data_IF_371334032492
#
_entry.id   IF_371334032492
#
_cell.length_a   1.000
_cell.length_b   1.000
_cell.length_c   1.000
_cell.angle_alpha   90.00
_cell.angle_beta   90.00
_cell.angle_gamma   90.00
#
_symmetry.space_group_name_H-M   'P 1'
#
loop_
_entity.id
_entity.type
_entity.pdbx_description
1 polymer ?
#
# COMPACT_ATOMS: atom_id res chain seq x y z
N UNK A 1 55.95 0.90 3.89
CA UNK A 1 55.19 0.76 4.74
C UNK A 1 53.53 1.53 4.19
N UNK A 2 52.71 0.53 3.67
CA UNK A 2 51.61 1.18 2.57
C UNK A 2 50.69 0.89 3.70
N UNK A 3 49.59 1.65 4.71
CA UNK A 3 48.49 1.40 5.48
C UNK A 3 47.36 1.02 4.66
N UNK A 4 46.80 -0.27 4.61
CA UNK A 4 46.05 -0.30 3.76
C UNK A 4 44.69 -0.14 4.72
N UNK A 5 44.13 0.98 4.44
CA UNK A 5 43.01 1.41 5.50
C UNK A 5 41.86 0.78 4.57
N UNK A 6 41.23 -0.79 5.45
CA UNK A 6 39.93 -1.03 4.89
C UNK A 6 39.07 -0.31 5.62
N UNK A 7 38.18 0.15 4.67
CA UNK A 7 37.02 0.94 5.32
C UNK A 7 35.92 0.31 5.12
N UNK A 8 35.77 -0.81 6.33
CA UNK A 8 34.35 -1.41 6.65
C UNK A 8 33.13 -0.58 6.60
N UNK A 9 32.76 0.03 5.77
CA UNK A 9 31.33 0.37 5.55
C UNK A 9 30.21 -0.40 5.75
N UNK A 10 29.43 -0.49 6.96
CA UNK A 10 28.03 -0.93 6.79
C UNK A 10 27.30 -1.03 5.70
N UNK A 11 26.24 -1.94 5.95
CA UNK A 11 24.85 -1.47 5.09
C UNK A 11 23.94 -0.40 5.77
N UNK A 12 23.19 -0.21 4.29
CA UNK A 12 22.97 1.31 5.14
C UNK A 12 21.54 1.17 5.51
N UNK A 13 21.22 1.09 6.57
CA UNK A 13 19.99 1.08 7.27
C UNK A 13 19.19 2.55 7.84
N UNK A 14 18.20 2.90 6.73
CA UNK A 14 17.01 3.83 7.39
C UNK A 14 16.01 3.14 8.73
N UNK A 15 15.72 4.13 10.01
CA UNK A 15 14.58 3.66 10.78
C UNK A 15 13.63 4.58 10.01
N UNK A 16 12.75 4.26 9.10
CA UNK A 16 11.51 4.95 8.74
C UNK A 16 10.37 4.92 9.36
N UNK A 17 10.14 5.91 9.86
CA UNK A 17 8.78 6.03 10.25
C UNK A 17 7.83 6.87 9.68
N UNK A 18 6.29 6.28 9.62
CA UNK A 18 4.78 6.62 9.55
C UNK A 18 4.22 7.36 10.14
N UNK A 19 4.02 9.01 9.91
CA UNK A 19 3.17 9.89 11.15
C UNK A 19 1.69 9.52 10.71
N UNK A 20 0.52 9.25 11.16
CA UNK A 20 -1.11 9.34 10.97
C UNK A 20 -1.49 10.03 11.63
N UNK A 21 -2.49 11.54 11.23
CA UNK A 21 -2.96 12.03 12.06
C UNK A 21 -4.56 12.14 12.11
N UNK A 22 -4.92 11.28 11.01
CA UNK A 22 -6.26 10.56 11.34
C UNK A 22 -6.72 9.35 11.65
N UNK A 23 -8.28 8.95 12.35
CA UNK A 23 -8.61 7.81 12.88
C UNK A 23 -8.95 6.64 11.58
N UNK A 24 -8.97 7.91 10.43
CA UNK A 24 -9.13 6.88 9.08
C UNK A 24 -8.02 6.30 8.48
N UNK A 25 -7.61 7.24 8.16
CA UNK A 25 -5.83 6.37 8.36
C UNK A 25 -5.25 5.54 8.93
N UNK A 26 -5.42 5.91 10.29
CA UNK A 26 -4.47 4.85 11.11
C UNK A 26 -5.54 3.28 10.83
N UNK A 27 -7.03 3.22 10.66
CA UNK A 27 -7.84 2.07 10.01
C UNK A 27 -7.62 1.58 9.16
N UNK A 28 -6.95 2.56 8.09
CA UNK A 28 -6.76 1.66 6.63
C UNK A 28 -5.27 0.84 7.02
N UNK A 29 -4.41 1.56 7.74
CA UNK A 29 -3.06 1.42 7.95
C UNK A 29 -3.36 -0.56 8.33
N UNK A 30 -4.20 -0.61 9.25
CA UNK A 30 -4.24 -1.85 10.43
C UNK A 30 -4.73 -2.89 9.64
N UNK A 31 -5.84 -2.48 9.01
CA UNK A 31 -7.01 -3.06 8.44
C UNK A 31 -8.00 -3.53 9.62
N UNK A 32 -8.65 -5.01 9.74
CA UNK A 32 -9.75 -5.73 10.37
C UNK A 32 -8.95 -6.63 10.65
N UNK A 33 -8.87 -7.72 11.07
CA UNK A 33 -8.82 -8.94 11.65
C UNK A 33 -9.90 -9.74 11.37
N UNK A 34 -9.95 -11.10 10.97
CA UNK A 34 -11.83 -11.58 10.77
C UNK A 34 -11.83 -11.87 12.13
N UNK A 35 -13.43 -11.84 12.47
CA UNK A 35 -13.85 -12.64 13.79
C UNK A 35 -14.79 -13.57 13.18
N UNK A 36 -15.49 -13.76 14.36
CA UNK A 36 -16.69 -14.67 13.84
C UNK A 36 -17.85 -14.39 13.27
N UNK A 37 -18.22 -12.73 13.48
CA UNK A 37 -18.98 -12.01 12.93
C UNK A 37 -19.31 -11.40 11.70
N UNK A 38 -17.58 -11.15 11.14
CA UNK A 38 -17.31 -10.36 9.89
C UNK A 38 -15.82 -10.55 9.61
N UNK A 39 -16.11 -10.46 8.31
CA UNK A 39 -14.91 -11.02 7.50
C UNK A 39 -13.89 -9.70 7.56
N UNK A 40 -12.59 -10.02 7.87
CA UNK A 40 -11.64 -9.60 7.90
C UNK A 40 -11.34 -8.89 6.37
N UNK A 41 -10.65 -7.43 6.69
CA UNK A 41 -10.23 -6.27 6.09
C UNK A 41 -8.65 -5.93 5.86
N UNK A 42 -8.00 -6.21 5.00
CA UNK A 42 -6.95 -5.84 4.59
C UNK A 42 -6.39 -4.78 4.51
N UNK A 43 -5.12 -3.91 5.87
CA UNK A 43 -4.84 -2.89 5.99
C UNK A 43 -3.26 -2.62 5.11
N UNK A 44 -3.04 -1.78 5.14
CA UNK A 44 -1.69 -1.79 4.58
C UNK A 44 -0.45 -2.30 4.41
N UNK A 45 -0.22 -2.69 6.15
CA UNK A 45 0.38 -3.87 6.75
C UNK A 45 0.71 -5.21 5.90
N UNK A 46 -1.14 -5.51 6.08
CA UNK A 46 -0.92 -6.87 5.01
C UNK A 46 -0.91 -6.80 3.64
N UNK A 47 -0.73 -5.38 3.24
CA UNK A 47 -0.55 -5.32 1.67
C UNK A 47 1.00 -5.52 1.38
N UNK A 48 1.80 -4.43 2.71
CA UNK A 48 2.97 -4.82 2.30
C UNK A 48 3.73 -6.19 2.64
N UNK A 49 2.78 -6.59 3.08
CA UNK A 49 3.57 -8.70 2.78
C UNK A 49 2.89 -9.16 1.92
N UNK A 50 2.03 -9.08 1.34
CA UNK A 50 1.77 -9.52 0.10
C UNK A 50 2.48 -9.48 -1.34
N UNK A 51 3.30 -7.57 -1.28
CA UNK A 51 3.73 -7.14 -2.42
C UNK A 51 5.22 -7.87 -1.58
N UNK A 52 5.86 -7.67 -1.08
CA UNK A 52 6.93 -8.75 -0.41
C UNK A 52 7.43 -9.79 -1.10
N UNK A 53 6.26 -10.54 -0.99
CA UNK A 53 6.33 -12.04 -1.87
C UNK A 53 5.91 -11.79 -2.95
N UNK A 54 5.31 -11.03 -3.65
CA UNK A 54 5.14 -10.96 -5.52
C UNK A 54 6.50 -10.08 -5.39
N UNK A 55 7.53 -9.86 -5.03
CA UNK A 55 8.54 -8.73 -5.49
C UNK A 55 9.81 -9.78 -5.28
N UNK A 56 9.90 -10.96 -4.40
CA UNK A 56 10.22 -12.10 -3.98
C UNK A 56 10.00 -13.06 -5.04
N UNK A 57 8.49 -13.22 -5.69
CA UNK A 57 8.18 -14.24 -7.19
C UNK A 57 9.09 -13.56 -8.20
N UNK A 58 8.50 -12.40 -8.75
CA UNK A 58 9.47 -11.59 -9.48
C UNK A 58 10.79 -12.05 -9.75
N UNK A 59 11.41 -11.57 -8.91
CA UNK A 59 13.00 -11.93 -8.44
C UNK A 59 13.24 -13.79 -9.04
N UNK A 60 12.53 -14.56 -8.74
CA UNK A 60 12.40 -15.79 -9.24
C UNK A 60 12.23 -16.20 -10.33
N UNK A 61 11.61 -15.20 -11.20
CA UNK A 61 11.57 -15.49 -12.56
C UNK A 61 10.28 -16.10 -12.50
N UNK A 62 9.14 -15.49 -12.35
CA UNK A 62 7.54 -16.29 -11.67
C UNK A 62 6.77 -15.33 -12.92
N UNK A 63 6.68 -15.67 -13.89
CA UNK A 63 5.19 -14.99 -15.09
C UNK A 63 4.40 -14.13 -14.63
N UNK A 64 3.47 -14.93 -13.70
CA UNK A 64 2.51 -14.20 -12.94
C UNK A 64 2.96 -13.31 -11.79
N UNK A 65 4.07 -13.69 -10.81
CA UNK A 65 4.09 -12.77 -10.28
C UNK A 65 4.40 -11.21 -10.81
N UNK A 66 5.52 -11.28 -11.87
CA UNK A 66 5.43 -10.10 -12.77
C UNK A 66 4.05 -9.09 -13.26
N UNK A 67 3.03 -10.67 -13.98
CA UNK A 67 2.23 -9.86 -14.34
C UNK A 67 1.41 -8.75 -13.23
N UNK A 68 1.45 -9.44 -12.35
CA UNK A 68 0.62 -9.31 -10.61
C UNK A 68 1.19 -8.10 -9.99
N UNK A 69 2.30 -7.81 -10.50
CA UNK A 69 3.24 -6.86 -10.10
C UNK A 69 2.69 -4.96 -11.06
N UNK A 70 2.84 -5.10 -12.16
CA UNK A 70 2.34 -4.46 -13.17
C UNK A 70 0.66 -4.14 -12.92
N UNK A 71 -0.12 -5.21 -12.55
CA UNK A 71 -1.96 -5.09 -12.57
C UNK A 71 -1.39 -3.57 -11.34
N UNK A 72 -0.82 -4.42 -10.00
CA UNK A 72 -1.07 -3.29 -9.10
C UNK A 72 0.26 -2.29 -9.26
N UNK A 73 1.37 -2.31 -10.26
CA UNK A 73 1.53 -0.20 -10.40
C UNK A 73 0.78 0.41 -10.81
N UNK A 74 0.21 -0.42 -12.22
CA UNK A 74 -1.61 0.67 -12.75
C UNK A 74 -2.17 0.63 -12.17
N UNK A 75 -2.67 0.10 -10.72
CA UNK A 75 -3.85 0.13 -10.21
C UNK A 75 -3.61 1.30 -8.86
N UNK A 76 -2.22 1.43 -8.57
CA UNK A 76 -1.41 2.88 -7.76
C UNK A 76 -1.63 4.05 -8.56
N UNK A 77 -0.94 4.07 -9.94
CA UNK A 77 -1.33 5.24 -10.95
C UNK A 77 -2.81 5.83 -11.13
N UNK A 78 -3.44 4.84 -11.34
CA UNK A 78 -5.15 5.13 -11.46
C UNK A 78 -5.76 5.72 -9.79
N UNK A 79 -5.24 5.19 -8.70
CA UNK A 79 -5.47 4.77 -7.24
C UNK A 79 -5.02 6.80 -7.04
N UNK A 80 -3.55 6.83 -7.42
CA UNK A 80 -3.13 8.57 -6.87
C UNK A 80 -4.20 9.44 -7.71
N UNK A 81 -4.29 9.17 -9.43
CA UNK A 81 -4.87 10.25 -9.81
C UNK A 81 -6.18 10.47 -9.37
N UNK A 82 -7.14 9.05 -9.15
CA UNK A 82 -8.34 9.48 -8.13
C UNK A 82 -8.44 10.00 -6.80
N UNK A 83 -7.38 9.95 -6.24
CA UNK A 83 -6.99 11.20 -4.66
C UNK A 83 -7.10 12.72 -5.03
N UNK A 84 -6.28 12.91 -6.13
CA UNK A 84 -6.03 14.11 -7.45
C UNK A 84 -7.05 14.70 -7.33
N UNK A 85 -8.06 14.03 -8.05
CA UNK A 85 -9.49 14.53 -8.25
C UNK A 85 -10.45 14.62 -6.97
N UNK A 86 -9.94 14.46 -5.64
CA UNK A 86 -10.79 14.49 -4.38
C UNK A 86 -10.39 16.07 -3.84
N UNK A 87 -8.53 15.88 -4.06
CA UNK A 87 -7.90 17.15 -3.41
C UNK A 87 -8.15 18.28 -4.85
N UNK A 88 -8.20 18.19 -5.98
CA UNK A 88 -8.47 19.58 -6.85
C UNK A 88 -10.30 20.10 -6.07
N UNK A 89 -11.58 18.93 -6.08
CA UNK A 89 -12.40 19.19 -5.61
C UNK A 89 -12.12 19.63 -4.13
N UNK A 90 -11.46 19.86 -3.29
CA UNK A 90 -11.36 20.52 -1.87
C UNK A 90 -10.79 21.29 -1.70
N UNK A 91 -9.79 22.04 -2.91
CA UNK A 91 -8.57 23.18 -3.11
C UNK A 91 -10.20 23.99 -3.69
N UNK A 92 -11.08 23.28 -4.47
CA UNK A 92 -12.25 24.59 -4.75
C UNK A 92 -12.93 24.80 -3.90
N UNK A 93 -13.34 24.17 -2.77
CA UNK A 93 -14.28 24.50 -1.75
C UNK A 93 -13.22 25.24 -0.95
N UNK A 94 -12.02 24.90 -0.34
CA UNK A 94 -11.12 26.00 0.58
C UNK A 94 -10.96 26.85 0.18
N UNK A 95 -10.75 27.49 -1.21
CA UNK A 95 -10.92 28.64 -2.07
C UNK A 95 -12.12 29.90 -1.82
N UNK A 96 -13.18 29.48 -1.42
CA UNK A 96 -14.50 29.79 -0.75
C UNK A 96 -14.02 30.77 -0.42
N UNK A 97 -13.04 30.55 1.11
CA UNK A 97 -12.69 30.95 2.00
C UNK A 97 -12.54 32.76 2.40
N UNK A 98 -12.67 33.35 3.24
CA UNK A 98 -12.91 34.90 3.17
C UNK A 98 -11.29 35.13 3.12
N UNK A 99 -10.73 36.39 2.65
CA UNK A 99 -8.57 36.51 3.02
C UNK A 99 -8.92 36.50 4.40
N UNK A 100 -9.20 37.25 4.74
CA UNK A 100 -9.36 37.66 6.59
C UNK A 100 -8.87 36.44 7.48
N UNK A 101 -9.34 34.85 7.04
CA UNK A 101 -9.00 33.78 7.46
C UNK A 101 -8.22 33.27 7.36
N UNK A 102 -7.11 33.20 8.29
CA UNK A 102 -5.89 32.13 7.62
C UNK A 102 -5.94 30.72 8.47
N UNK A 103 -6.27 29.81 7.94
CA UNK A 103 -6.19 28.50 8.42
C UNK A 103 -4.85 28.00 8.46
N UNK A 104 -4.21 26.91 9.70
CA UNK A 104 -3.12 26.81 9.35
C UNK A 104 -3.31 24.89 9.29
N UNK A 105 -2.50 24.11 8.95
CA UNK A 105 -2.64 22.92 9.08
C UNK A 105 -3.23 22.15 10.03
N UNK A 106 -4.66 20.95 9.87
CA UNK A 106 -5.02 20.64 10.96
C UNK A 106 -4.46 19.70 11.73
N UNK A 107 -3.85 19.67 12.18
CA UNK A 107 -2.82 18.42 12.56
C UNK A 107 -3.54 17.69 13.99
N UNK A 108 -3.49 16.38 14.36
CA UNK A 108 -3.60 15.94 15.52
C UNK A 108 -2.24 15.84 16.66
N UNK A 109 -2.92 16.46 17.83
CA UNK A 109 -1.95 16.34 18.62
C UNK A 109 -1.63 15.65 19.10
N UNK A 110 -2.34 14.12 18.92
CA UNK A 110 -1.39 13.36 19.29
C UNK A 110 -1.76 11.96 17.99
N UNK A 111 -0.38 12.19 17.44
CA UNK A 111 -0.53 11.54 16.20
C UNK A 111 0.39 10.49 15.99
N UNK A 112 -0.43 9.07 15.82
CA UNK A 112 -0.02 7.74 15.59
C UNK A 112 1.59 7.71 14.96
N UNK A 113 2.11 7.29 15.61
CA UNK A 113 3.73 6.60 15.13
C UNK A 113 4.02 5.07 14.93
N UNK A 114 3.71 4.91 13.54
CA UNK A 114 3.92 4.00 12.84
C UNK A 114 5.90 3.16 12.09
N UNK A 115 6.43 2.40 12.77
CA UNK A 115 7.71 2.18 12.33
C UNK A 115 7.21 1.29 10.73
N UNK A 116 7.80 1.30 9.72
CA UNK A 116 7.82 1.09 7.95
C UNK A 116 9.18 0.18 7.70
N UNK A 117 8.37 -0.99 7.58
CA UNK A 117 9.37 -2.06 7.20
C UNK A 117 8.86 -2.72 5.90
N UNK A 118 9.57 -2.01 5.04
CA UNK A 118 8.95 -1.45 3.31
C UNK A 118 10.45 -1.92 2.91
N UNK A 119 10.56 -3.00 1.83
CA UNK A 119 11.89 -3.60 1.28
C UNK A 119 11.62 -3.37 -0.28
N UNK A 120 11.11 -2.82 -1.08
CA UNK A 120 10.23 -2.40 -2.09
C UNK A 120 9.73 -1.46 -2.21
N UNK A 121 10.01 -0.70 -3.32
CA UNK A 121 9.09 0.84 -3.98
C UNK A 121 7.86 0.69 -4.00
N UNK A 122 7.56 -0.42 -4.46
CA UNK A 122 5.91 -0.36 -4.72
C UNK A 122 4.98 -0.44 -3.71
N UNK A 123 5.16 -0.67 -2.32
CA UNK A 123 5.13 -0.86 -1.09
C UNK A 123 5.14 0.48 -0.66
N UNK A 124 6.36 1.24 -0.74
CA UNK A 124 6.57 3.04 -0.43
C UNK A 124 5.49 3.29 -1.44
N UNK A 125 4.86 3.48 -1.76
CA UNK A 125 4.29 3.74 -3.51
C UNK A 125 2.74 3.46 -2.58
N UNK A 126 2.07 2.84 -2.22
CA UNK A 126 1.02 2.20 -1.39
C UNK A 126 1.04 2.74 -0.30
N UNK A 127 2.09 3.29 1.07
CA UNK A 127 2.74 4.74 2.14
C UNK A 127 2.30 5.62 1.69
N UNK A 128 2.65 6.57 0.81
CA UNK A 128 2.47 7.70 -0.32
C UNK A 128 1.11 7.72 -0.61
N UNK A 129 0.33 7.00 -0.99
CA UNK A 129 -1.68 7.17 -1.19
C UNK A 129 -1.52 7.11 0.17
N UNK A 130 -1.55 6.24 1.68
CA UNK A 130 -2.06 6.61 2.78
C UNK A 130 -1.70 8.07 3.33
N UNK A 131 -0.62 8.35 2.87
CA UNK A 131 -0.20 9.94 3.10
C UNK A 131 -1.22 10.74 2.98
N UNK A 132 -1.40 10.59 1.23
CA UNK A 132 -2.01 11.74 0.43
C UNK A 132 -3.62 11.87 1.52
N UNK A 133 -3.97 10.69 1.20
CA UNK A 133 -5.32 10.03 2.12
C UNK A 133 -5.49 10.88 3.56
N UNK A 134 -4.42 10.75 4.44
CA UNK A 134 -4.45 11.10 5.52
C UNK A 134 -4.62 12.88 5.73
N UNK A 135 -3.78 13.11 4.71
CA UNK A 135 -3.83 14.59 4.51
C UNK A 135 -5.19 15.28 3.65
N UNK A 136 -6.04 14.64 2.96
CA UNK A 136 -6.75 14.80 2.23
C UNK A 136 -8.07 14.74 3.33
N UNK A 137 -8.16 13.21 4.44
CA UNK A 137 -9.05 13.51 5.15
C UNK A 137 -9.28 14.83 6.42
N UNK A 138 -7.95 15.57 6.64
CA UNK A 138 -7.70 16.19 7.79
C UNK A 138 -8.28 17.45 7.02
N UNK A 139 -7.95 17.74 5.73
CA UNK A 139 -8.68 19.00 5.08
C UNK A 139 -10.19 18.91 4.84
N UNK A 140 -10.71 17.63 4.52
CA UNK A 140 -12.18 17.79 4.32
C UNK A 140 -13.02 18.34 5.99
N UNK A 141 -12.42 17.29 6.88
CA UNK A 141 -12.88 17.55 8.50
C UNK A 141 -12.74 19.35 8.41
N UNK A 142 -11.70 19.86 8.52
CA UNK A 142 -10.97 21.12 8.53
C UNK A 142 -12.67 21.80 7.23
N UNK A 143 -12.67 21.85 6.35
CA UNK A 143 -13.23 22.19 5.47
C UNK A 143 -15.02 22.17 5.79
N UNK A 144 -15.54 21.06 6.81
CA UNK A 144 -16.67 20.91 7.41
C UNK A 144 -16.97 21.47 8.53
N UNK A 145 -16.14 21.81 9.49
CA UNK A 145 -15.73 22.60 10.70
C UNK A 145 -16.10 23.82 10.47
N UNK A 146 -15.75 24.67 9.33
CA UNK A 146 -15.34 25.89 8.89
C UNK A 146 -16.79 25.95 8.05
N UNK A 147 -17.33 25.10 8.11
CA UNK A 147 -18.76 25.82 7.13
C UNK A 147 -18.76 25.61 5.35
N UNK A 148 -17.47 25.03 5.54
CA UNK A 148 -17.49 25.14 3.70
C UNK A 148 -18.29 24.02 2.98
N UNK A 149 -18.51 22.48 3.74
CA UNK A 149 -19.45 21.25 3.28
C UNK A 149 -19.85 21.19 4.53
N UNK A 150 -21.46 20.68 3.86
CA UNK A 150 -22.05 19.56 5.05
C UNK A 150 -21.70 18.13 5.53
N UNK A 151 -22.43 17.77 6.24
CA UNK A 151 -21.72 16.18 6.95
C UNK A 151 -21.95 15.10 5.88
N UNK A 152 -22.59 15.22 5.24
CA UNK A 152 -22.98 14.27 3.85
C UNK A 152 -21.85 13.99 2.86
N UNK A 153 -21.53 15.49 2.52
CA UNK A 153 -20.47 15.30 1.39
C UNK A 153 -19.23 15.23 2.42
N UNK A 154 -18.95 15.82 3.54
CA UNK A 154 -18.02 15.06 4.42
C UNK A 154 -17.73 13.21 4.38
N UNK A 155 -18.38 12.81 4.88
CA UNK A 155 -18.49 11.59 4.65
C UNK A 155 -18.39 10.71 3.17
N UNK A 156 -19.32 11.16 2.11
CA UNK A 156 -19.09 10.57 0.54
C UNK A 156 -17.39 10.82 0.27
N UNK A 157 -16.83 11.77 0.62
CA UNK A 157 -15.58 11.88 0.17
C UNK A 157 -14.28 11.33 1.05
N UNK A 158 -14.68 11.27 2.64
CA UNK A 158 -14.11 10.47 2.91
C UNK A 158 -14.16 8.94 2.87
N UNK A 159 -14.80 8.39 2.26
CA UNK A 159 -15.14 6.96 2.19
C UNK A 159 -15.07 6.88 0.73
N UNK A 160 -15.02 8.14 -0.59
CA UNK A 160 -14.90 7.65 -1.65
C UNK A 160 -12.56 7.54 -2.00
N UNK A 161 -12.14 8.53 -1.10
CA UNK A 161 -10.73 8.25 -0.53
C UNK A 161 -10.54 6.54 -0.11
N UNK A 162 -10.75 6.44 0.88
CA UNK A 162 -10.87 4.96 1.63
C UNK A 162 -11.42 4.00 0.53
N UNK A 163 -12.26 4.19 -0.60
CA UNK A 163 -12.79 2.81 -1.15
C UNK A 163 -11.42 2.78 -2.13
N UNK A 164 -10.55 3.41 -2.66
CA UNK A 164 -9.59 3.65 -3.31
C UNK A 164 -8.79 2.91 -2.90
N UNK A 165 -8.41 3.16 -1.53
CA UNK A 165 -7.01 2.29 -1.22
C UNK A 165 -7.51 0.73 -1.04
N UNK A 166 -8.98 0.58 -0.51
CA UNK A 166 -9.48 -0.58 -0.44
C UNK A 166 -9.70 -1.50 -1.60
N UNK A 167 -9.62 -0.82 -2.69
CA UNK A 167 -9.39 -2.05 -3.99
C UNK A 167 -8.19 -1.99 -4.60
N UNK A 168 -7.48 -1.18 -4.20
CA UNK A 168 -6.16 -1.32 -4.63
C UNK A 168 -5.20 -2.63 -3.73
N UNK A 169 -6.09 -2.88 -2.32
CA UNK A 169 -5.77 -3.79 -1.44
C UNK A 169 -6.34 -4.92 -1.45
N UNK A 170 -7.79 -5.10 -2.17
CA UNK A 170 -8.42 -6.30 -2.46
C UNK A 170 -7.62 -6.75 -3.95
N UNK A 171 -7.26 -5.98 -4.86
CA UNK A 171 -6.28 -6.90 -5.60
C UNK A 171 -5.00 -7.45 -5.49
N UNK A 172 -4.43 -6.97 -4.62
CA UNK A 172 -3.39 -7.49 -3.99
C UNK A 172 -3.73 -8.82 -3.15
N UNK A 173 -4.74 -8.87 -2.86
CA UNK A 173 -5.29 -10.10 -2.18
C UNK A 173 -5.51 -11.19 -3.03
N UNK A 174 -5.73 -10.99 -4.21
CA UNK A 174 -5.56 -12.13 -5.24
C UNK A 174 -5.05 -12.93 -5.89
N UNK A 175 -3.53 -12.05 -5.41
CA UNK A 175 -2.24 -12.98 -5.71
C UNK A 175 -1.89 -13.71 -5.29
N UNK A 176 -1.30 -14.65 -5.78
CA UNK A 176 -0.65 -16.16 -5.16
C UNK A 176 0.74 -16.72 -5.86
N UNK A 177 2.08 -17.15 -4.65
CA UNK A 177 2.72 -17.03 -5.67
C UNK A 177 2.82 -18.75 -6.45
N UNK A 178 3.09 -18.39 -7.68
CA UNK A 178 2.86 -19.58 -8.78
C UNK A 178 3.63 -21.01 -8.63
N UNK A 179 5.40 -20.32 -8.03
CA UNK A 179 6.41 -21.06 -8.16
C UNK A 179 6.66 -22.10 -9.58
N UNK A 180 5.97 -21.34 -10.63
CA UNK A 180 6.66 -22.22 -11.78
C UNK A 180 7.36 -20.74 -12.67
N UNK A 181 8.74 -21.25 -12.96
CA UNK A 181 9.34 -19.87 -13.86
C UNK A 181 9.72 -20.12 -15.10
N UNK A 182 9.65 -19.30 -15.68
CA UNK A 182 9.82 -18.69 -17.40
C UNK A 182 10.18 -20.36 -17.88
N UNK A 183 11.01 -20.40 -17.40
CA UNK A 183 11.46 -22.08 -18.26
C UNK A 183 10.48 -23.03 -17.65
N UNK A 184 9.92 -23.22 -16.68
CA UNK A 184 8.70 -23.83 -16.92
C UNK A 184 7.92 -24.23 -17.62
N UNK A 185 7.54 -23.05 -18.04
CA UNK A 185 6.68 -22.70 -19.13
C UNK A 185 7.14 -22.89 -20.71
N UNK A 186 8.16 -22.60 -21.15
CA UNK A 186 8.82 -23.34 -22.07
C UNK A 186 8.93 -24.77 -22.50
N UNK A 187 9.19 -25.26 -21.37
CA UNK A 187 9.26 -26.52 -21.09
C UNK A 187 7.67 -27.66 -20.97
N UNK A 188 6.45 -26.80 -21.28
CA UNK A 188 5.64 -27.20 -20.67
C UNK A 188 5.38 -28.54 -19.70
N UNK A 189 6.02 -28.15 -18.03
CA UNK A 189 5.75 -28.74 -17.35
C UNK A 189 4.79 -28.91 -16.58
N UNK A 190 4.53 -29.85 -15.11
CA UNK A 190 3.14 -30.18 -14.43
C UNK A 190 3.46 -28.82 -13.51
N UNK A 191 4.46 -28.31 -13.31
CA UNK A 191 3.95 -26.65 -12.25
C UNK A 191 3.70 -25.58 -13.41
N UNK A 192 4.32 -25.27 -14.62
CA UNK A 192 3.59 -24.34 -15.72
C UNK A 192 1.89 -24.55 -15.92
N UNK A 193 1.50 -25.75 -15.83
CA UNK A 193 0.26 -26.51 -16.05
C UNK A 193 -0.73 -25.83 -14.46
N UNK A 194 -0.03 -26.78 -13.34
CA UNK A 194 -0.38 -26.07 -12.07
C UNK A 194 -0.61 -24.51 -12.14
N UNK A 195 0.14 -23.69 -11.86
CA UNK A 195 0.14 -21.97 -12.33
C UNK A 195 -0.85 -21.64 -13.34
N UNK A 196 -0.85 -22.28 -14.55
CA UNK A 196 -2.16 -21.92 -15.00
C UNK A 196 -3.17 -22.26 -14.92
N UNK A 197 -3.97 -23.51 -14.27
CA UNK A 197 -4.90 -23.93 -13.11
C UNK A 197 -5.01 -22.87 -12.39
N UNK A 198 -4.33 -23.07 -11.66
CA UNK A 198 -4.35 -21.38 -10.24
C UNK A 198 -4.99 -20.52 -10.54
N UNK A 199 -4.26 -19.25 -12.11
CA UNK A 199 -4.56 -18.42 -12.27
C UNK A 199 -5.78 -18.15 -13.49
N UNK A 200 -7.01 -19.57 -13.64
CA UNK A 200 -7.66 -19.55 -15.01
C UNK A 200 -8.49 -19.03 -14.65
N UNK A 201 -8.98 -18.46 -13.99
CA UNK A 201 -10.41 -17.75 -13.21
C UNK A 201 -9.93 -16.16 -13.86
N UNK A 202 -8.96 -15.94 -13.87
CA UNK A 202 -7.86 -14.07 -14.07
C UNK A 202 -7.63 -14.43 -15.87
N UNK A 203 -7.70 -15.61 -16.89
CA UNK A 203 -7.70 -15.10 -18.15
C UNK A 203 -6.00 -16.18 -18.33
N UNK A 204 -5.62 -15.78 -19.24
CA UNK A 204 -4.45 -16.52 -20.03
C UNK A 204 -3.17 -15.18 -19.87
N UNK A 205 -2.11 -15.55 -20.01
CA UNK A 205 -1.04 -14.76 -19.59
C UNK A 205 -0.87 -14.08 -21.00
N UNK A 206 -0.07 -13.04 -21.32
CA UNK A 206 0.04 -12.44 -21.95
C UNK A 206 1.44 -12.62 -22.25
N UNK A 207 1.84 -13.01 -23.57
CA UNK A 207 3.09 -13.45 -24.49
C UNK A 207 4.12 -12.24 -23.99
N UNK A 208 4.12 -11.04 -24.21
CA UNK A 208 5.42 -10.16 -23.78
C UNK A 208 5.29 -10.45 -22.21
N UNK A 209 4.99 -10.95 -21.43
CA UNK A 209 5.01 -11.30 -19.86
C UNK A 209 5.53 -12.38 -20.17
N UNK A 210 5.39 -13.35 -21.15
CA UNK A 210 5.94 -14.86 -20.85
C UNK A 210 7.12 -14.77 -21.41
N UNK A 211 7.34 -14.11 -21.94
CA UNK A 211 8.40 -14.20 -22.82
C UNK A 211 9.49 -12.95 -21.64
N UNK A 212 9.17 -11.93 -20.96
CA UNK A 212 9.49 -11.02 -20.30
C UNK A 212 10.51 -9.76 -20.46
N UNK A 213 9.76 -9.65 -22.04
CA UNK A 213 10.10 -7.96 -22.57
C UNK A 213 9.26 -7.62 -22.21
N UNK A 214 8.20 -7.23 -21.31
CA UNK A 214 7.58 -6.29 -19.85
C UNK A 214 7.44 -7.18 -18.84
N UNK A 215 7.66 -5.99 -17.78
CA UNK A 215 7.76 -5.95 -16.51
C UNK A 215 7.57 -4.92 -15.80
N UNK A 216 7.17 -4.24 -15.09
CA UNK A 216 6.89 -3.64 -14.11
C UNK A 216 7.92 -2.38 -14.05
N UNK A 217 8.11 -1.59 -13.47
CA UNK A 217 9.30 -0.30 -13.48
C UNK A 217 9.85 -0.43 -12.14
N UNK A 218 9.60 -1.38 -11.38
CA UNK A 218 9.70 -2.14 -10.18
C UNK A 218 9.94 -3.27 -9.21
N UNK A 219 10.04 -3.97 -10.45
CA UNK A 219 10.37 -5.74 -10.74
C UNK A 219 11.77 -5.54 -10.58
N UNK A 220 12.35 -6.33 -9.70
CA UNK A 220 13.81 -6.63 -9.07
C UNK A 220 14.06 -7.16 -10.44
N UNK A 221 15.80 -7.32 -10.67
CA UNK A 221 16.21 -8.12 -11.12
C UNK A 221 16.12 -9.53 -11.10
N UNK A 222 15.95 -10.47 -12.17
CA UNK A 222 15.64 -11.96 -11.98
C UNK A 222 17.06 -12.45 -11.88
N UNK A 223 17.14 -13.31 -10.56
CA UNK A 223 18.26 -14.11 -9.85
C UNK A 223 18.25 -14.78 -10.37
N UNK A 224 19.10 -15.17 -11.72
CA UNK A 224 19.60 -16.31 -12.13
C UNK A 224 21.17 -16.81 -11.19
N UNK A 225 21.17 -17.66 -10.89
CA UNK A 225 22.05 -18.28 -10.06
C UNK A 225 21.77 -18.68 -8.74
N UNK A 226 21.21 -18.26 -7.85
CA UNK A 226 21.49 -18.14 -6.18
C UNK A 226 20.05 -19.20 -5.84
N UNK A 227 19.97 -20.41 -5.47
CA UNK A 227 19.04 -20.66 -4.60
C UNK A 227 19.64 -20.87 -3.58
N UNK A 228 19.91 -19.97 -2.75
CA UNK A 228 20.22 -20.23 -1.32
C UNK A 228 19.14 -19.51 -0.28
N UNK A 229 18.77 -21.27 0.01
CA UNK A 229 17.90 -20.70 1.36
C UNK A 229 18.38 -20.03 2.61
N UNK A 230 17.52 -18.88 2.66
CA UNK A 230 18.06 -18.31 3.99
C UNK A 230 15.82 -18.07 4.47
N UNK A 231 15.97 -19.43 5.19
CA UNK A 231 14.49 -18.88 6.16
C UNK A 231 15.13 -17.97 6.96
N UNK A 232 15.21 -16.80 7.02
CA UNK A 232 15.25 -15.79 8.15
C UNK A 232 13.04 -15.30 8.31
N UNK A 233 12.56 -15.90 8.91
CA UNK A 233 11.25 -16.29 9.42
C UNK A 233 11.40 -15.36 10.72
N UNK A 234 11.64 -14.26 11.09
CA UNK A 234 10.88 -12.99 11.88
C UNK A 234 10.79 -11.45 11.84
N UNK A 235 9.74 -11.11 10.99
CA UNK A 235 9.71 -10.06 10.85
C UNK A 235 8.23 -9.90 11.77
N UNK A 236 8.07 -9.78 12.84
CA UNK A 236 7.35 -9.47 13.78
C UNK A 236 5.88 -8.69 13.42
N UNK A 237 4.45 -9.56 13.26
CA UNK A 237 3.44 -8.40 13.61
C UNK A 237 3.33 -7.10 14.00
N UNK A 238 3.29 -6.43 13.27
CA UNK A 238 2.86 -5.12 13.74
C UNK A 238 2.36 -4.84 15.01
N UNK A 239 2.91 -4.30 16.23
CA UNK A 239 1.69 -3.99 17.01
C UNK A 239 0.93 -3.97 17.43
N UNK A 240 -0.48 -4.66 17.62
CA UNK A 240 -1.85 -4.13 17.78
C UNK A 240 -2.35 -3.10 18.81
N UNK A 241 -2.07 -2.11 18.73
CA UNK A 241 -2.25 -1.34 19.76
C UNK A 241 -3.43 -1.68 20.29
N UNK A 242 -3.43 -1.41 21.78
CA UNK A 242 -4.60 -1.88 22.19
C UNK A 242 -5.74 -0.95 22.35
N UNK A 243 -6.67 -1.35 21.67
CA UNK A 243 -8.31 -0.59 21.58
C UNK A 243 -9.05 -0.22 22.84
N UNK A 244 -8.95 0.77 23.18
CA UNK A 244 -9.16 1.44 24.52
C UNK A 244 -10.83 1.46 23.74
N UNK A 245 -11.71 0.93 23.99
CA UNK A 245 -13.15 1.86 23.81
C UNK A 245 -13.68 1.44 22.11
N UNK A 246 -14.65 1.14 22.53
CA UNK A 246 -16.05 0.99 21.08
C UNK A 246 -16.65 2.43 20.94
N UNK A 247 -15.86 3.54 21.38
CA UNK A 247 -16.18 4.83 21.41
C UNK A 247 -16.62 5.62 19.99
N UNK A 248 -17.95 5.95 19.61
CA UNK A 248 -18.07 6.61 18.46
C UNK A 248 -17.10 8.08 18.63
N UNK A 249 -15.88 8.18 18.76
CA UNK A 249 -15.13 8.90 18.63
C UNK A 249 -15.35 9.55 17.17
N UNK A 250 -16.17 11.05 17.33
CA UNK A 250 -16.43 11.48 16.01
C UNK A 250 -15.46 12.39 15.77
N UNK A 251 -14.93 12.71 15.30
CA UNK A 251 -13.37 13.36 15.13
C UNK A 251 -13.72 15.06 14.51
N UNK A 252 -15.10 14.74 14.77
CA UNK A 252 -15.83 16.62 14.72
C UNK A 252 -15.65 17.16 16.14
N UNK A 253 -15.61 16.04 17.19
CA UNK A 253 -15.42 16.85 18.73
C UNK A 253 -13.99 17.58 18.52
N UNK A 254 -12.97 17.09 18.03
CA UNK A 254 -11.52 17.57 18.18
C UNK A 254 -10.93 18.93 18.04
N UNK A 255 -12.12 19.45 17.00
CA UNK A 255 -11.80 20.77 16.37
C UNK A 255 -11.68 22.05 17.44
N UNK A 256 -12.00 21.93 18.59
CA UNK A 256 -11.82 23.01 19.51
C UNK A 256 -10.88 23.93 19.83
#
# INVERSE_FOLDING_TARGET
MTDNRELAIGSLRSDVQLTLHTHHAARLWMGRARNDTKPGILGLSGFCAIINRLHRGCSLDDPYSDLWMILIEEKVIESRQALASIEERLDAVMAVLPPAISISNNLSIQPAKLPLFISNPLGFQAVYLLTSYDEIVRRILLAQHVGLIGRRDMELWIDEGATLLRRLFGLAQLYRYSGACRDDFAANNAKAEAARQMYQRHGELPQDILEGTRRSTYAPPIARGQQTETEDNTLLAAPVLPIDGDDDINDSEVLA
#
